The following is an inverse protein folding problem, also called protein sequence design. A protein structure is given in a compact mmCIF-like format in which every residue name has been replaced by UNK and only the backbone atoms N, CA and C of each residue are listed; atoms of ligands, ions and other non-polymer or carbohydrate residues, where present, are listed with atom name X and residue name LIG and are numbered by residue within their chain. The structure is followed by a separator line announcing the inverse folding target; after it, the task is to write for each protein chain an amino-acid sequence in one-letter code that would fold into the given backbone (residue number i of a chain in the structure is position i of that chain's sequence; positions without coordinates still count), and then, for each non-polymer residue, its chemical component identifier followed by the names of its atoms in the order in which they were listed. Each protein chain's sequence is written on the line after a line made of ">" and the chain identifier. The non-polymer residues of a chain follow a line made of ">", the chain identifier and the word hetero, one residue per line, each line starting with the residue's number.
data_IF_959218190437
#
_entry.id   IF_959218190437
#
_cell.length_a   1.000
_cell.length_b   1.000
_cell.length_c   1.000
_cell.angle_alpha   90.00
_cell.angle_beta   90.00
_cell.angle_gamma   90.00
#
_symmetry.space_group_name_H-M   'P 1'
#
loop_
_entity.id
_entity.type
_entity.pdbx_description
1 polymer ?
#
# COMPACT_ATOMS: atom_id res chain seq x y z
N UNK A 1 -15.71 0.72 37.28
CA UNK A 1 -15.55 1.95 36.69
C UNK A 1 -14.38 2.63 37.28
N UNK A 2 -13.64 3.00 38.27
CA UNK A 2 -12.42 2.85 39.12
C UNK A 2 -11.55 2.25 38.43
N UNK A 3 -10.68 1.06 37.82
CA UNK A 3 -9.77 -0.01 37.33
C UNK A 3 -9.56 1.14 35.94
N UNK A 4 -10.44 1.65 35.03
CA UNK A 4 -10.15 1.88 34.30
C UNK A 4 -9.13 3.68 33.89
N UNK A 5 -9.94 3.95 34.82
CA UNK A 5 -9.70 5.39 35.17
C UNK A 5 -8.04 4.98 35.72
N UNK A 6 -7.92 4.81 36.52
CA UNK A 6 -6.58 4.08 36.78
C UNK A 6 -5.36 3.89 36.00
N UNK A 7 -5.66 2.82 35.19
CA UNK A 7 -4.74 2.51 33.95
C UNK A 7 -4.80 3.99 32.93
N UNK A 8 -5.50 4.63 32.51
CA UNK A 8 -5.65 5.48 31.98
C UNK A 8 -4.72 6.95 32.68
N UNK A 9 -4.76 7.16 33.95
CA UNK A 9 -3.58 7.86 34.81
C UNK A 9 -2.34 7.91 34.34
N UNK A 10 -2.02 5.96 34.82
CA UNK A 10 -1.14 5.65 34.55
C UNK A 10 -0.40 6.00 33.35
N UNK A 11 -0.83 5.62 32.35
CA UNK A 11 -0.95 6.19 30.91
C UNK A 11 -0.26 7.63 30.90
N UNK A 12 -0.99 8.57 31.19
CA UNK A 12 -0.54 9.95 31.49
C UNK A 12 0.71 9.99 32.20
N UNK A 13 1.09 9.77 33.33
CA UNK A 13 2.17 9.81 34.17
C UNK A 13 3.31 9.07 33.16
N UNK A 14 3.56 8.28 32.53
CA UNK A 14 4.24 8.04 31.95
C UNK A 14 4.47 8.84 30.58
N UNK A 15 3.65 9.15 29.80
CA UNK A 15 3.61 9.70 28.87
C UNK A 15 4.39 11.25 29.28
N UNK A 16 3.96 11.86 30.49
CA UNK A 16 4.81 13.53 31.06
C UNK A 16 6.14 12.68 31.26
N UNK A 17 6.63 11.89 31.73
CA UNK A 17 7.88 11.88 31.92
C UNK A 17 8.53 11.54 30.69
N UNK A 18 8.31 11.02 29.71
CA UNK A 18 9.09 11.06 28.32
C UNK A 18 10.12 12.09 28.49
N UNK A 19 11.04 12.10 27.47
CA UNK A 19 11.49 12.97 27.45
C UNK A 19 11.53 13.68 25.57
N UNK A 20 10.77 13.20 24.95
CA UNK A 20 9.91 13.45 23.86
C UNK A 20 9.26 14.23 24.41
N UNK A 21 8.71 15.89 23.75
CA UNK A 21 8.07 16.79 23.55
C UNK A 21 6.41 16.65 23.39
N UNK A 22 7.05 15.67 22.40
CA UNK A 22 5.42 15.35 21.27
C UNK A 22 4.72 14.03 22.16
N UNK A 23 5.21 13.34 22.62
CA UNK A 23 4.88 12.32 23.63
C UNK A 23 4.07 13.14 25.02
N UNK A 24 5.12 13.82 25.24
CA UNK A 24 4.36 14.64 26.51
C UNK A 24 3.49 15.44 26.23
N UNK A 25 2.51 16.08 25.29
CA UNK A 25 1.51 16.18 24.54
C UNK A 25 0.20 15.60 25.15
N UNK A 26 0.84 14.40 24.06
CA UNK A 26 0.35 13.15 24.33
C UNK A 26 -0.53 12.84 25.83
N UNK A 27 0.07 13.05 27.12
CA UNK A 27 -0.37 13.15 27.84
C UNK A 27 -1.73 13.82 28.56
N UNK A 28 -1.94 14.67 27.59
CA UNK A 28 -3.34 15.22 28.29
C UNK A 28 -4.23 14.62 27.29
N UNK A 29 -4.28 13.62 26.31
CA UNK A 29 -5.44 12.81 25.69
C UNK A 29 -5.03 11.20 25.93
N UNK A 30 -4.42 10.89 27.20
CA UNK A 30 -4.18 9.38 27.23
C UNK A 30 -4.81 8.47 27.17
N UNK A 31 -6.06 8.71 26.94
CA UNK A 31 -6.86 7.36 26.16
C UNK A 31 -6.75 7.26 24.50
N UNK A 32 -6.04 8.49 23.87
CA UNK A 32 -5.95 8.19 22.82
C UNK A 32 -4.87 7.57 22.10
N UNK A 33 -5.05 7.32 20.71
CA UNK A 33 -4.00 7.14 20.04
C UNK A 33 -3.29 8.35 19.55
N UNK A 34 -1.54 8.43 19.52
CA UNK A 34 -1.02 9.17 19.04
C UNK A 34 -1.85 9.80 17.82
N UNK A 35 -1.45 8.89 16.85
CA UNK A 35 -2.26 9.44 15.41
C UNK A 35 -3.53 9.56 15.26
N UNK A 36 -4.35 10.43 14.94
CA UNK A 36 -5.65 10.81 14.75
C UNK A 36 -5.98 10.81 13.47
N UNK A 37 -5.19 10.50 12.48
CA UNK A 37 -5.86 10.29 11.19
C UNK A 37 -6.53 9.45 10.66
N UNK A 38 -7.40 9.57 10.66
CA UNK A 38 -8.85 8.39 10.42
C UNK A 38 -9.53 9.06 9.22
N UNK A 39 -8.92 8.70 8.26
CA UNK A 39 -10.50 9.01 7.17
C UNK A 39 -11.28 8.24 7.32
N UNK A 40 -12.40 8.52 6.25
CA UNK A 40 -13.46 7.95 6.08
C UNK A 40 -13.63 6.41 5.19
N UNK A 41 -12.43 6.46 4.52
CA UNK A 41 -11.78 5.53 3.87
C UNK A 41 -10.57 5.80 2.89
N UNK A 42 -9.81 4.92 3.71
CA UNK A 42 -8.02 4.63 3.14
C UNK A 42 -8.02 3.05 1.98
N UNK A 43 -7.01 2.84 1.79
CA UNK A 43 -5.78 1.73 0.97
C UNK A 43 -4.62 1.79 2.66
N UNK A 44 -4.79 0.98 2.88
CA UNK A 44 -3.61 0.43 3.92
C UNK A 44 -2.53 -0.22 3.13
N UNK A 45 -0.97 0.45 2.95
CA UNK A 45 -0.05 -0.56 2.43
C UNK A 45 1.05 -0.65 3.44
N UNK A 46 1.25 -1.62 3.94
CA UNK A 46 2.28 -2.10 4.45
C UNK A 46 3.65 -1.94 4.56
N UNK A 47 3.94 -1.47 5.80
CA UNK A 47 5.57 -0.44 5.85
C UNK A 47 6.62 -1.85 5.54
N UNK A 48 6.36 -2.40 6.23
CA UNK A 48 7.33 -3.62 5.67
C UNK A 48 6.42 -5.19 4.69
N UNK A 49 7.35 -5.86 4.19
CA UNK A 49 6.64 -6.73 3.50
C UNK A 49 7.71 -7.94 3.08
N UNK A 50 7.38 -9.08 3.36
CA UNK A 50 8.52 -10.56 2.62
C UNK A 50 8.54 -9.58 1.23
N UNK A 51 10.42 -9.93 0.88
CA UNK A 51 10.89 -9.88 -0.91
C UNK A 51 10.45 -11.39 -1.39
N UNK A 52 9.49 -12.06 -1.17
CA UNK A 52 9.12 -13.22 -1.77
C UNK A 52 8.09 -13.02 -2.73
N UNK A 53 7.11 -11.88 -2.20
CA UNK A 53 5.81 -11.96 -2.64
C UNK A 53 5.97 -10.59 -4.07
N UNK A 54 5.49 -11.37 -4.87
CA UNK A 54 5.23 -10.68 -6.29
C UNK A 54 4.50 -9.33 -6.18
N UNK A 55 3.56 -9.50 -5.77
CA UNK A 55 2.78 -8.42 -5.01
C UNK A 55 2.57 -8.01 -3.99
N UNK A 56 2.60 -7.08 -3.27
CA UNK A 56 2.60 -6.48 -1.46
C UNK A 56 1.29 -6.63 -1.58
N UNK A 57 0.49 -7.24 -0.39
CA UNK A 57 -1.28 -7.15 -0.20
C UNK A 57 -1.00 -6.05 0.33
N UNK A 58 -2.22 -4.98 -0.43
CA UNK A 58 -2.99 -3.85 0.18
C UNK A 58 -4.20 -4.22 0.48
N UNK A 59 -4.87 -3.49 0.97
CA UNK A 59 -6.75 -3.31 1.40
C UNK A 59 -7.22 -2.05 2.10
N UNK A 60 -8.50 -2.41 1.34
CA UNK A 60 -9.44 -0.76 2.13
C UNK A 60 -9.70 -1.18 3.23
N UNK A 61 -9.75 -0.15 4.04
CA UNK A 61 -10.27 0.18 5.27
C UNK A 61 -11.33 1.40 5.73
N UNK A 62 -11.92 0.89 6.47
CA UNK A 62 -12.75 2.48 7.25
C UNK A 62 -12.44 3.11 8.61
N UNK A 63 -13.05 4.19 8.67
CA UNK A 63 -12.68 4.96 9.85
C UNK A 63 -12.58 4.36 11.49
N UNK A 64 -13.74 2.99 11.36
CA UNK A 64 -13.32 2.09 12.25
C UNK A 64 -12.43 1.22 12.54
N UNK A 65 -11.31 1.37 11.79
CA UNK A 65 -10.20 1.07 11.74
C UNK A 65 -8.96 1.68 11.62
N UNK A 66 -8.22 1.96 12.80
CA UNK A 66 -6.77 3.00 13.44
C UNK A 66 -5.60 2.10 12.70
N UNK A 67 -5.00 2.44 11.53
CA UNK A 67 -3.66 1.95 10.94
C UNK A 67 -3.00 2.46 11.74
N UNK A 68 -1.48 1.77 11.95
CA UNK A 68 -0.41 1.62 12.97
C UNK A 68 0.58 2.56 12.12
N UNK A 69 1.62 2.93 12.62
CA UNK A 69 3.10 3.39 12.42
C UNK A 69 3.77 2.28 11.21
N UNK A 70 3.26 1.15 11.31
CA UNK A 70 4.01 0.02 10.69
C UNK A 70 3.34 -0.17 8.98
N UNK A 71 2.43 0.67 9.05
CA UNK A 71 1.32 1.14 7.51
C UNK A 71 1.18 2.55 6.87
N UNK A 72 1.54 2.51 5.69
CA UNK A 72 1.17 3.67 5.07
C UNK A 72 -0.63 4.18 4.96
N UNK A 73 -0.92 5.23 4.68
CA UNK A 73 -2.08 4.94 4.33
C UNK A 73 -2.50 6.13 3.09
N UNK A 74 -3.50 5.66 2.51
CA UNK A 74 -3.87 6.61 1.17
C UNK A 74 -5.45 7.06 1.20
N UNK A 75 -5.55 8.23 1.99
CA UNK A 75 -6.53 8.82 2.10
C UNK A 75 -7.42 8.70 1.08
N UNK A 76 -9.08 8.53 0.83
CA UNK A 76 -9.71 8.73 -0.05
C UNK A 76 -9.35 8.38 -1.71
N UNK A 77 -8.59 7.05 -1.38
CA UNK A 77 -8.49 6.49 -2.43
C UNK A 77 -9.24 5.78 -3.38
N UNK A 78 -9.34 5.40 -4.87
CA UNK A 78 -10.45 4.46 -5.77
C UNK A 78 -9.44 3.31 -5.88
N UNK A 79 -10.56 2.77 -6.31
CA UNK A 79 -10.02 1.03 -7.36
C UNK A 79 -9.00 1.75 -8.18
N UNK A 80 -8.52 2.74 -8.41
CA UNK A 80 -7.81 3.24 -9.48
C UNK A 80 -6.89 2.79 -9.03
N UNK A 81 -6.66 3.86 -7.93
CA UNK A 81 -5.42 3.96 -7.09
C UNK A 81 -4.82 2.70 -6.45
N UNK A 82 -5.90 1.81 -6.27
CA UNK A 82 -5.47 0.74 -5.44
C UNK A 82 -4.81 -0.39 -6.74
N UNK A 83 -5.61 -0.17 -7.91
CA UNK A 83 -5.16 -1.27 -9.47
C UNK A 83 -3.71 -0.87 -9.45
N UNK A 84 -3.48 0.52 -9.26
CA UNK A 84 -2.04 0.86 -9.84
C UNK A 84 -0.79 0.44 -9.02
N UNK A 85 -0.96 0.35 -7.82
CA UNK A 85 -0.48 0.08 -6.38
C UNK A 85 -0.71 -1.04 -6.49
N UNK A 86 -1.59 -1.78 -6.62
CA UNK A 86 -1.47 -3.69 -6.94
C UNK A 86 -0.86 -4.14 -8.23
N UNK A 87 -0.60 -3.60 -9.33
CA UNK A 87 0.26 -3.59 -10.78
C UNK A 87 1.38 -4.09 -10.11
N UNK A 88 2.35 -5.55 -10.97
CA UNK A 88 3.40 -5.66 -10.95
C UNK A 88 4.38 -4.53 -11.52
N UNK A 89 3.97 -3.68 -12.43
CA UNK A 89 5.18 -2.68 -12.66
C UNK A 89 5.18 -1.60 -11.36
N UNK A 90 4.27 -1.25 -10.62
CA UNK A 90 4.18 -0.62 -9.42
C UNK A 90 5.06 -1.46 -8.60
N UNK A 91 4.88 -2.36 -8.55
CA UNK A 91 5.65 -3.91 -7.58
C UNK A 91 7.03 -3.81 -7.83
N UNK A 92 7.15 -3.70 -9.05
CA UNK A 92 9.09 -3.58 -9.52
C UNK A 92 9.32 -2.50 -9.58
N UNK A 93 9.05 -1.00 -9.51
CA UNK A 93 9.34 0.05 -9.33
C UNK A 93 9.88 0.66 -7.96
N UNK A 94 8.83 -0.18 -6.64
CA UNK A 94 9.13 -0.46 -5.29
C UNK A 94 10.40 -1.43 -5.21
N UNK A 95 10.38 -2.23 -6.10
CA UNK A 95 11.54 -3.61 -5.74
C UNK A 95 13.63 -2.49 -5.74
N UNK A 96 12.57 -1.62 -7.15
CA UNK A 96 13.89 -0.58 -7.34
C UNK A 96 14.87 0.00 -6.65
N UNK A 97 13.56 0.82 -5.61
CA UNK A 97 13.64 2.60 -5.53
C UNK A 97 13.55 2.17 -3.50
N UNK A 98 12.62 1.12 -2.88
CA UNK A 98 12.53 0.76 -1.56
C UNK A 98 13.34 1.04 -0.83
N UNK A 99 13.91 1.21 0.73
CA UNK A 99 14.76 0.71 1.16
C UNK A 99 14.26 -0.64 1.75
N UNK A 100 15.24 -1.12 2.66
CA UNK A 100 15.18 -2.96 2.70
C UNK A 100 15.22 -2.76 4.33
N UNK A 101 14.46 -3.96 4.54
CA UNK A 101 14.77 -4.64 5.95
C UNK A 101 15.50 -6.06 5.99
N UNK A 102 16.72 -6.03 6.19
CA UNK A 102 17.49 -7.36 5.53
C UNK A 102 17.43 -7.27 4.32
N UNK A 103 16.60 -7.88 3.76
CA UNK A 103 16.34 -8.54 2.54
C UNK A 103 14.59 -7.40 2.42
N UNK A 104 13.85 -7.95 3.26
CA UNK A 104 12.34 -7.57 3.00
C UNK A 104 12.39 -6.37 2.57
N UNK A 105 11.26 -5.31 1.84
CA UNK A 105 10.98 -4.51 1.27
C UNK A 105 10.46 -3.85 2.34
N UNK A 106 10.77 -2.65 2.03
CA UNK A 106 10.64 -1.33 3.37
C UNK A 106 9.79 -0.30 2.47
N UNK A 107 8.55 -0.12 2.34
CA UNK A 107 8.12 0.39 1.50
C UNK A 107 8.13 1.97 2.28
N UNK A 108 8.30 3.15 1.22
CA UNK A 108 8.32 4.75 1.64
C UNK A 108 7.16 5.29 0.76
N UNK A 109 6.29 6.29 1.12
CA UNK A 109 5.61 6.96 0.81
C UNK A 109 6.91 8.67 -0.45
N UNK A 110 7.18 8.71 0.29
CA UNK A 110 8.58 9.61 -0.21
C UNK A 110 9.50 8.82 -1.54
N UNK A 111 10.14 7.87 -1.15
CA UNK A 111 10.83 6.95 -2.13
C UNK A 111 10.39 6.30 -3.46
N UNK A 112 9.19 5.46 -3.00
CA UNK A 112 8.42 4.72 -3.29
C UNK A 112 6.76 5.48 -4.29
N UNK A 113 6.05 5.93 -3.48
CA UNK A 113 5.13 6.71 -3.93
C UNK A 113 5.19 7.52 -4.51
N UNK A 114 5.92 8.82 -4.14
CA UNK A 114 5.95 10.22 -4.87
C UNK A 114 6.52 10.42 -6.02
N UNK A 115 7.82 9.30 -6.12
CA UNK A 115 8.47 9.27 -7.09
C UNK A 115 8.28 8.26 -8.52
N UNK A 116 7.12 7.27 -7.96
CA UNK A 116 6.55 6.39 -9.36
C UNK A 116 5.66 7.37 -10.33
N UNK A 117 6.74 7.36 -11.90
CA UNK A 117 6.16 7.85 -13.10
C UNK A 117 4.72 7.29 -13.22
N UNK A 118 3.35 8.25 -12.45
CA UNK A 118 2.04 8.06 -13.13
C UNK A 118 1.75 7.83 -14.39
N UNK A 119 0.72 7.12 -14.93
CA UNK A 119 0.39 7.61 -16.18
C UNK A 119 -0.28 8.38 -16.49
N UNK A 120 -0.66 9.18 -17.43
CA UNK A 120 -2.07 9.40 -17.75
C UNK A 120 -2.92 8.52 -18.67
N UNK A 121 -3.54 8.92 -17.78
CA UNK A 121 -4.90 8.23 -18.17
C UNK A 121 -6.33 9.22 -19.11
N UNK A 122 -6.71 8.07 -19.71
CA UNK A 122 -8.59 8.69 -20.54
C UNK A 122 -9.64 8.02 -19.41
N UNK A 123 -10.87 8.81 -19.60
CA UNK A 123 -12.07 7.96 -18.42
C UNK A 123 -11.92 7.03 -19.02
N UNK A 124 -12.20 6.01 -19.94
CA UNK A 124 -12.52 5.00 -20.20
C UNK A 124 -10.96 3.82 -19.77
N UNK A 125 -9.83 4.39 -19.84
CA UNK A 125 -8.88 3.49 -19.20
C UNK A 125 -8.78 3.36 -17.64
N UNK A 126 -9.30 4.48 -17.27
CA UNK A 126 -9.12 4.78 -15.16
C UNK A 126 -10.56 3.38 -15.12
N UNK A 127 -11.71 3.67 -15.78
CA UNK A 127 -12.72 3.06 -15.44
C UNK A 127 -12.42 1.10 -15.71
N UNK A 128 -11.69 0.99 -16.99
CA UNK A 128 -11.02 -0.25 -16.84
C UNK A 128 -10.43 -0.56 -15.64
N UNK A 129 -9.11 0.05 -15.13
CA UNK A 129 -8.54 -0.32 -14.59
C UNK A 129 -9.07 -0.70 -13.08
N UNK A 130 -10.51 0.12 -12.37
CA UNK A 130 -11.15 0.57 -11.49
C UNK A 130 -11.63 -1.24 -11.50
N UNK A 131 -12.69 -1.80 -12.63
CA UNK A 131 -13.57 -2.92 -12.65
C UNK A 131 -12.12 -3.99 -12.73
N UNK A 132 -11.07 -3.90 -13.15
CA UNK A 132 -10.34 -5.29 -12.69
C UNK A 132 -9.42 -5.36 -11.80
N UNK A 133 -9.31 -4.18 -11.23
CA UNK A 133 -8.94 -3.91 -9.37
C UNK A 133 -9.84 -4.53 -8.44
N UNK A 134 -11.43 -4.00 -8.71
CA UNK A 134 -12.22 -4.53 -8.11
C UNK A 134 -12.28 -6.33 -8.04
N UNK A 135 -12.34 -6.70 -9.09
CA UNK A 135 -12.41 -8.22 -9.81
C UNK A 135 -11.30 -8.72 -9.03
N UNK A 136 -10.13 -8.44 -8.98
CA UNK A 136 -8.87 -8.75 -8.04
C UNK A 136 -9.29 -8.79 -6.47
N UNK A 137 -9.91 -7.40 -6.05
CA UNK A 137 -10.11 -7.67 -4.71
C UNK A 137 -11.02 -8.78 -4.39
N UNK A 138 -12.01 -8.80 -5.17
CA UNK A 138 -12.92 -9.58 -4.59
C UNK A 138 -12.81 -11.30 -4.82
N UNK A 139 -11.81 -11.43 -6.27
CA UNK A 139 -11.74 -12.69 -5.97
C UNK A 139 -10.63 -13.42 -4.33
N UNK A 140 -10.71 -12.46 -3.73
CA UNK A 140 -9.80 -12.41 -2.28
C UNK A 140 -11.00 -13.16 -1.23
N UNK A 141 -12.00 -12.92 -1.77
CA UNK A 141 -13.11 -13.59 -0.34
C UNK A 141 -13.59 -14.81 -1.40
N UNK A 142 -13.21 -15.44 -2.42
CA UNK A 142 -13.46 -16.98 -2.46
C UNK A 142 -12.56 -17.67 -1.63
N UNK A 143 -12.01 -17.05 -1.10
CA UNK A 143 -11.01 -18.32 -0.26
C UNK A 143 -11.28 -17.78 1.18
N UNK A 144 -12.39 -18.10 1.86
CA UNK A 144 -12.58 -18.24 3.28
C UNK A 144 -11.52 -18.85 4.19
N UNK A 145 -11.30 -17.76 4.87
CA UNK A 145 -10.42 -18.51 6.29
C UNK A 145 -8.87 -18.52 5.61
N UNK A 146 -8.53 -17.96 4.61
CA UNK A 146 -7.01 -17.64 4.42
C UNK A 146 -7.33 -16.22 4.61
N UNK A 147 -5.51 -16.26 5.03
CA UNK A 147 -5.16 -15.21 5.43
C UNK A 147 -4.76 -14.07 4.14
N UNK A 148 -4.62 -12.97 3.53
CA UNK A 148 -3.55 -12.59 2.72
C UNK A 148 -2.08 -12.65 2.64
N UNK A 149 -1.55 -13.10 3.88
CA UNK A 149 -0.14 -13.76 3.79
C UNK A 149 -0.19 -14.68 2.74
N UNK A 150 -1.25 -16.13 3.25
CA UNK A 150 -1.42 -16.91 2.27
C UNK A 150 -1.78 -17.06 1.23
N UNK A 151 -2.75 -16.07 0.62
CA UNK A 151 -3.28 -15.60 -0.54
C UNK A 151 -1.93 -15.03 -1.63
N UNK A 152 -0.68 -14.53 -0.95
CA UNK A 152 0.17 -13.66 -1.74
C UNK A 152 1.32 -14.65 -1.30
N UNK A 153 1.84 -15.95 -1.13
CA UNK A 153 2.67 -16.73 -1.02
C UNK A 153 2.83 -17.17 -2.29
N UNK A 154 4.23 -16.87 -3.01
CA UNK A 154 4.25 -17.18 -4.84
C UNK A 154 3.53 -18.93 -4.60
N UNK A 155 4.15 -19.57 -3.66
CA UNK A 155 3.79 -21.25 -3.63
C UNK A 155 2.59 -21.46 -3.43
N UNK A 156 1.42 -20.86 -2.64
CA UNK A 156 0.29 -21.33 -2.57
C UNK A 156 -0.84 -20.29 -2.78
N UNK A 157 -0.52 -19.12 -3.83
CA UNK A 157 -1.43 -17.69 -4.36
C UNK A 157 -2.41 -18.93 -5.19
N UNK A 158 -3.66 -18.54 -5.08
CA UNK A 158 -4.85 -19.49 -6.03
C UNK A 158 -4.14 -18.99 -7.38
N UNK A 159 -4.51 -20.05 -8.58
CA UNK A 159 -4.50 -19.41 -10.14
C UNK A 159 -5.64 -18.10 -10.16
N UNK A 160 -7.03 -18.49 -9.70
CA UNK A 160 -7.47 -17.30 -9.87
C UNK A 160 -7.47 -15.72 -9.91
N UNK A 161 -6.66 -15.61 -8.28
CA UNK A 161 -5.91 -14.60 -8.20
C UNK A 161 -4.75 -14.26 -9.11
N UNK A 162 -3.77 -14.97 -9.09
CA UNK A 162 -2.92 -14.64 -10.04
C UNK A 162 -3.49 -14.22 -11.38
N UNK A 163 -4.59 -15.23 -11.85
CA UNK A 163 -5.00 -14.57 -12.94
C UNK A 163 -5.90 -13.39 -13.60
N UNK A 164 -6.08 -12.73 -11.84
CA UNK A 164 -6.83 -11.27 -11.96
C UNK A 164 -6.02 -10.40 -11.62
N UNK A 165 -4.47 -10.56 -11.14
CA UNK A 165 -3.43 -9.44 -10.73
C UNK A 165 -2.91 -9.62 -12.78
N UNK A 166 -2.52 -11.00 -13.08
CA UNK A 166 -2.15 -10.74 -14.98
C UNK A 166 -3.31 -9.79 -15.61
N UNK A 167 -4.53 -9.92 -15.25
CA UNK A 167 -5.58 -9.09 -16.52
C UNK A 167 -5.26 -8.14 -15.97
N UNK A 168 -4.88 -7.40 -14.62
CA UNK A 168 -4.74 -6.29 -14.44
C UNK A 168 -3.34 -5.94 -14.94
N UNK A 169 -2.50 -6.09 -14.53
CA UNK A 169 -0.68 -6.19 -15.22
C UNK A 169 -1.18 -5.84 -16.56
N UNK A 170 -1.54 -6.52 -17.22
CA UNK A 170 -1.72 -6.15 -18.68
C UNK A 170 -2.71 -4.77 -19.27
N UNK A 171 -3.51 -4.61 -18.46
CA UNK A 171 -4.06 -3.24 -18.40
C UNK A 171 -3.38 -2.05 -17.76
N UNK A 172 -2.62 -2.48 -17.03
CA UNK A 172 -1.57 -1.16 -16.53
C UNK A 172 -0.87 -1.22 -18.03
N UNK A 173 0.11 -2.07 -17.89
CA UNK A 173 1.01 -1.96 -18.99
C UNK A 173 1.09 -1.19 -20.14
N UNK A 174 -0.45 -1.22 -20.62
CA UNK A 174 -1.06 -0.63 -22.07
C UNK A 174 -0.90 1.03 -21.64
N UNK A 175 -0.90 1.27 -20.16
CA UNK A 175 -1.45 3.06 -19.97
C UNK A 175 -0.16 3.43 -20.28
N UNK A 176 1.00 2.81 -19.88
CA UNK A 176 2.47 3.45 -20.71
C UNK A 176 3.14 3.13 -21.93
N UNK A 177 2.69 1.77 -22.48
CA UNK A 177 3.01 1.51 -23.83
C UNK A 177 2.08 0.26 -24.70
N UNK A 178 1.70 0.43 -25.71
CA UNK A 178 1.07 -0.33 -26.79
C UNK A 178 1.82 -1.72 -26.83
N UNK A 179 3.26 -1.79 -26.97
CA UNK A 179 3.88 -3.32 -26.76
C UNK A 179 4.33 -3.29 -25.44
N UNK A 180 3.64 -5.07 -25.17
CA UNK A 180 4.03 -5.87 -23.99
C UNK A 180 5.20 -5.75 -23.77
N UNK A 181 5.74 -5.54 -22.19
CA UNK A 181 6.90 -5.46 -21.36
C UNK A 181 7.37 -7.09 -21.23
N UNK A 182 8.55 -7.09 -21.77
CA UNK A 182 9.04 -8.41 -22.10
C UNK A 182 9.63 -9.25 -20.78
N UNK A 183 10.07 -8.17 -19.52
CA UNK A 183 10.70 -8.74 -18.54
C UNK A 183 10.71 -7.22 -17.86
N UNK A 184 10.90 -7.39 -16.15
CA UNK A 184 11.16 -6.70 -15.45
C UNK A 184 12.09 -5.38 -15.23
N UNK A 185 13.06 -6.29 -16.06
CA UNK A 185 14.12 -5.13 -16.63
C UNK A 185 13.39 -4.17 -17.83
N UNK A 186 12.86 -4.40 -18.43
CA UNK A 186 11.85 -3.58 -19.74
C UNK A 186 11.17 -2.68 -18.77
N UNK A 187 10.47 -3.16 -18.55
CA UNK A 187 9.44 -1.76 -17.33
C UNK A 187 10.18 -0.86 -16.58
N UNK A 188 11.61 -1.47 -15.89
CA UNK A 188 12.09 -0.63 -14.91
C UNK A 188 12.70 0.66 -16.02
N UNK A 189 13.32 0.00 -16.89
CA UNK A 189 14.25 1.09 -17.54
C UNK A 189 13.18 1.67 -18.92
N UNK A 190 11.59 1.73 -18.86
CA UNK A 190 10.95 2.47 -19.63
C UNK A 190 10.32 3.12 -18.36
N UNK A 191 10.42 3.18 -16.95
CA UNK A 191 10.02 3.90 -15.90
C UNK A 191 11.01 4.50 -14.92
N UNK A 192 12.36 4.64 -15.61
CA UNK A 192 13.02 5.61 -15.23
C UNK A 192 13.22 6.62 -16.25
N UNK A 193 13.40 6.51 -17.83
CA UNK A 193 13.26 6.92 -18.73
C UNK A 193 12.15 8.01 -18.78
N UNK A 194 11.04 7.71 -17.88
CA UNK A 194 9.25 8.43 -17.87
C UNK A 194 10.18 9.84 -16.40
N UNK A 195 10.52 8.98 -15.58
CA UNK A 195 10.55 9.49 -14.45
C UNK A 195 11.79 10.77 -14.75
N UNK A 196 12.74 10.51 -15.87
CA UNK A 196 13.65 11.54 -15.81
C UNK A 196 12.94 12.49 -16.96
N UNK A 197 12.15 12.21 -17.86
CA UNK A 197 10.87 13.07 -18.58
C UNK A 197 10.33 13.74 -17.70
N UNK A 198 10.06 13.37 -16.29
CA UNK A 198 8.72 14.04 -15.61
C UNK A 198 10.04 15.35 -14.57
N UNK A 199 10.55 14.73 -14.44
CA UNK A 199 11.74 15.48 -13.23
C UNK A 199 12.76 16.89 -14.06
N UNK A 200 13.20 16.36 -15.46
CA UNK A 200 13.71 17.71 -16.30
C UNK A 200 12.63 18.89 -16.13
N UNK A 201 13.51 19.70 -15.76
CA UNK A 201 12.98 21.16 -15.55
C UNK A 201 13.60 22.26 -17.25
#
# INVERSE_FOLDING_TARGET
>A
MLATQARVQKVAETRRKSPDKGTQKLALRPHQFRDLNNPSNYILVPSVSSERRIYVPLGFFDANVISTNLNFILPHATLYEFGILSSLLHNDWMRLVAGRLKSDYRYSATVVYNTFPWPSVTPGQREEIKRLAEEMYLTRDDFPGRTLAELYDPDKMPPSLLAAHQALDVAVDKLYRDKPFRDAADRLNYLLARYEGLTKK
#
